data_IF_059356337574
#
_entry.id   IF_059356337574
#
_cell.length_a   1.000
_cell.length_b   1.000
_cell.length_c   1.000
_cell.angle_alpha   90.00
_cell.angle_beta   90.00
_cell.angle_gamma   90.00
#
_symmetry.space_group_name_H-M   'P 1'
#
loop_
_entity.id
_entity.type
_entity.pdbx_description
1 polymer ?
#
# COMPACT_ATOMS: atom_id res chain seq x y z
N UNK A 1 1.75 51.10 5.84
CA UNK A 1 1.89 50.15 6.28
C UNK A 1 1.46 48.54 5.41
N UNK A 2 3.28 48.08 4.97
CA UNK A 2 3.05 47.13 4.11
C UNK A 2 3.08 45.95 5.27
N UNK A 3 2.17 45.06 5.08
CA UNK A 3 2.12 43.65 6.19
C UNK A 3 2.56 42.81 4.30
N UNK A 4 3.72 42.94 4.48
CA UNK A 4 4.46 41.60 3.09
C UNK A 4 4.10 40.21 3.53
N UNK A 5 2.54 39.57 2.94
CA UNK A 5 2.36 38.82 3.01
C UNK A 5 3.68 37.61 2.06
N UNK A 6 4.23 36.90 2.94
CA UNK A 6 5.23 36.26 2.36
C UNK A 6 4.42 34.74 2.28
N UNK A 7 3.76 34.75 0.92
CA UNK A 7 3.73 33.46 0.20
C UNK A 7 4.84 32.48 0.05
N UNK A 8 5.06 31.62 0.69
CA UNK A 8 5.94 30.52 0.72
C UNK A 8 4.91 29.66 -0.57
N UNK A 9 5.61 30.32 -1.39
CA UNK A 9 5.37 29.47 -2.68
C UNK A 9 5.74 27.69 -2.52
N UNK A 10 4.93 27.25 -2.42
CA UNK A 10 5.07 26.02 -2.24
C UNK A 10 5.73 25.17 -3.51
N UNK A 11 7.29 25.13 -4.04
CA UNK A 11 7.56 25.10 -5.21
C UNK A 11 7.36 22.89 -5.30
N UNK A 12 6.39 23.71 -6.14
CA UNK A 12 5.20 22.10 -6.99
C UNK A 12 6.53 21.06 -7.78
N UNK A 13 7.37 21.38 -7.63
CA UNK A 13 8.63 20.55 -8.90
C UNK A 13 9.67 19.78 -7.72
N UNK A 14 9.78 20.21 -6.91
CA UNK A 14 10.29 18.85 -5.32
C UNK A 14 9.25 18.81 -4.72
N UNK A 15 8.53 18.31 -4.81
CA UNK A 15 7.98 17.07 -3.55
C UNK A 15 8.16 15.50 -3.57
N UNK A 16 8.20 14.42 -2.41
CA UNK A 16 7.97 13.46 -2.32
C UNK A 16 7.18 12.78 -1.51
N UNK A 17 6.49 11.91 -1.78
CA UNK A 17 5.24 11.12 -1.47
C UNK A 17 6.34 10.15 -0.76
N UNK A 18 6.37 10.14 0.95
CA UNK A 18 6.55 8.75 1.33
C UNK A 18 5.58 8.38 2.30
N UNK A 19 5.45 6.63 2.58
CA UNK A 19 4.80 6.58 3.59
C UNK A 19 5.75 6.18 5.11
N UNK A 20 5.63 5.39 5.91
CA UNK A 20 6.15 5.00 7.26
C UNK A 20 7.85 5.68 7.06
N UNK A 21 8.30 5.62 5.93
CA UNK A 21 9.78 5.83 5.40
C UNK A 21 10.74 4.45 6.37
N UNK A 22 9.87 3.42 6.23
CA UNK A 22 10.61 1.85 6.62
C UNK A 22 11.63 1.55 5.93
N UNK A 23 11.42 1.27 4.50
CA UNK A 23 12.26 1.71 3.47
C UNK A 23 12.86 2.36 2.52
N UNK A 24 13.51 3.62 3.77
CA UNK A 24 14.54 4.82 3.17
C UNK A 24 15.54 5.53 3.70
N UNK A 25 16.73 5.67 2.66
CA UNK A 25 17.24 6.55 3.91
C UNK A 25 17.52 7.33 3.00
N UNK A 26 17.48 8.81 3.79
CA UNK A 26 18.25 9.92 3.33
C UNK A 26 19.59 10.43 3.51
N UNK A 27 20.50 10.08 2.76
CA UNK A 27 22.04 10.27 2.92
C UNK A 27 22.29 11.80 2.82
N UNK A 28 21.57 12.24 1.94
CA UNK A 28 21.35 14.24 2.51
C UNK A 28 19.87 14.60 2.71
N UNK A 29 20.50 16.33 2.89
CA UNK A 29 19.23 16.83 3.14
C UNK A 29 17.94 17.10 1.61
N UNK A 30 16.52 16.68 1.75
CA UNK A 30 15.58 16.84 0.74
C UNK A 30 15.75 18.21 0.39
N UNK A 31 15.66 18.72 -0.63
CA UNK A 31 15.60 20.00 -1.28
C UNK A 31 14.40 20.25 -1.82
N UNK A 32 13.54 20.29 -0.95
CA UNK A 32 11.84 19.98 -1.11
C UNK A 32 10.72 19.92 -0.16
N UNK A 33 9.56 19.71 -0.37
CA UNK A 33 8.61 18.63 0.67
C UNK A 33 8.58 17.80 0.64
N UNK A 34 8.90 17.04 2.05
CA UNK A 34 8.41 15.84 1.84
C UNK A 34 7.12 15.63 2.40
N UNK A 35 6.07 14.87 1.88
CA UNK A 35 4.68 14.64 1.89
C UNK A 35 4.22 13.16 2.66
N UNK A 36 3.97 13.37 3.76
CA UNK A 36 3.10 11.98 4.57
C UNK A 36 1.90 12.08 4.70
N UNK A 37 1.22 11.17 3.89
CA UNK A 37 -0.11 10.81 3.97
C UNK A 37 -0.62 10.78 4.74
N UNK A 38 -1.88 10.87 5.57
CA UNK A 38 -2.33 10.61 7.25
C UNK A 38 -3.84 9.76 7.11
N UNK A 39 -3.68 9.38 5.66
CA UNK A 39 -5.31 8.72 5.11
C UNK A 39 -5.14 7.36 6.28
N UNK A 40 -6.05 7.08 7.24
CA UNK A 40 -6.35 5.83 7.59
C UNK A 40 -7.84 5.25 7.38
N UNK A 41 -7.84 4.44 8.38
CA UNK A 41 -9.63 3.65 8.43
C UNK A 41 -9.49 2.16 7.67
N UNK A 42 -10.47 1.36 7.93
CA UNK A 42 -10.18 0.21 7.15
C UNK A 42 -11.75 0.17 7.04
N UNK A 43 -12.47 -0.21 5.46
CA UNK A 43 -13.83 -0.11 5.61
C UNK A 43 -14.25 -1.60 4.49
N UNK A 44 -14.96 -2.20 4.85
CA UNK A 44 -15.77 -3.43 3.67
C UNK A 44 -16.46 -2.49 2.93
N UNK A 45 -16.58 -2.83 1.80
CA UNK A 45 -17.23 -2.09 0.44
C UNK A 45 -17.63 -3.11 -0.01
N UNK A 46 -17.78 -4.66 -0.40
CA UNK A 46 -18.16 -5.61 -0.72
C UNK A 46 -17.80 -6.84 -0.12
N UNK A 47 -18.99 -7.83 0.24
CA UNK A 47 -19.00 -8.63 1.05
C UNK A 47 -20.14 -9.80 0.15
N UNK A 48 -18.83 -11.23 -0.33
CA UNK A 48 -19.60 -12.07 -0.97
C UNK A 48 -19.55 -13.61 0.15
N UNK A 49 -20.09 -14.57 -0.69
CA UNK A 49 -19.73 -15.68 0.29
C UNK A 49 -18.55 -16.42 0.06
N UNK A 50 -17.76 -15.64 -0.76
CA UNK A 50 -16.29 -15.96 -1.21
C UNK A 50 -14.99 -15.22 -0.70
N UNK A 51 -15.51 -14.21 -0.95
CA UNK A 51 -14.52 -12.98 -0.77
C UNK A 51 -14.98 -11.74 -0.65
N UNK A 52 -14.22 -10.75 0.27
CA UNK A 52 -14.51 -9.45 0.94
C UNK A 52 -13.73 -8.42 -0.03
N UNK A 53 -14.61 -7.33 -0.40
CA UNK A 53 -13.07 -6.33 -1.11
C UNK A 53 -13.13 -5.26 0.27
N UNK A 54 -12.06 -5.13 0.76
CA UNK A 54 -11.69 -4.08 1.90
C UNK A 54 -10.59 -3.14 1.02
N UNK A 55 -11.40 -1.64 1.70
CA UNK A 55 -10.63 -0.19 1.22
C UNK A 55 -9.74 0.33 2.63
N UNK A 56 -8.87 0.11 2.29
CA UNK A 56 -8.08 0.67 3.56
C UNK A 56 -7.12 1.90 2.94
N UNK A 57 -7.02 2.68 3.58
CA UNK A 57 -6.31 3.76 4.36
C UNK A 57 -4.77 3.87 4.03
N UNK A 58 -4.73 4.43 2.83
CA UNK A 58 -2.69 4.63 2.71
C UNK A 58 -1.67 4.57 3.95
N UNK A 59 -2.19 5.15 5.28
CA UNK A 59 -1.19 5.15 5.97
C UNK A 59 -1.98 4.00 7.43
N UNK A 60 -3.01 3.30 7.39
CA UNK A 60 -3.07 1.84 8.07
C UNK A 60 -1.87 1.21 7.92
N UNK A 61 -0.85 1.16 9.28
CA UNK A 61 0.00 0.17 9.76
C UNK A 61 -0.39 -0.89 8.73
N UNK A 62 0.72 -1.85 8.25
CA UNK A 62 0.40 -3.02 7.22
C UNK A 62 0.09 -3.98 8.30
N UNK A 63 1.04 -4.49 9.36
CA UNK A 63 0.54 -4.91 10.26
C UNK A 63 -0.59 -4.98 10.83
N UNK A 64 -1.09 -4.24 11.31
CA UNK A 64 -2.12 -3.86 11.95
C UNK A 64 -3.52 -4.03 10.98
N UNK A 65 -3.33 -3.89 10.04
CA UNK A 65 -4.45 -4.49 8.18
C UNK A 65 -4.12 -5.65 8.69
N UNK A 66 -3.18 -6.41 8.41
CA UNK A 66 -2.78 -7.80 8.56
C UNK A 66 -3.62 -8.90 9.95
N UNK A 67 -3.53 -7.99 11.09
CA UNK A 67 -4.16 -8.42 11.98
C UNK A 67 -5.91 -7.99 12.53
N UNK A 68 -5.99 -6.99 11.84
CA UNK A 68 -7.67 -6.90 11.34
C UNK A 68 -8.23 -7.86 10.68
N UNK A 69 -7.40 -8.10 9.68
CA UNK A 69 -8.04 -9.38 8.48
C UNK A 69 -8.30 -10.63 9.13
N UNK A 70 -7.42 -10.92 9.97
CA UNK A 70 -7.50 -12.26 10.73
C UNK A 70 -8.66 -12.39 11.73
N UNK A 71 -8.74 -11.27 12.96
CA UNK A 71 -9.85 -11.42 13.58
C UNK A 71 -11.53 -10.66 12.63
N UNK A 72 -11.51 -10.59 11.25
CA UNK A 72 -12.55 -10.33 11.06
C UNK A 72 -12.80 -11.92 9.94
N UNK A 73 -11.96 -12.79 10.18
CA UNK A 73 -12.33 -13.89 8.99
C UNK A 73 -11.49 -13.52 7.85
N UNK A 74 -10.90 -12.77 7.38
CA UNK A 74 -10.59 -12.48 5.90
C UNK A 74 -8.73 -12.60 5.76
N UNK A 75 -8.39 -13.59 4.58
CA UNK A 75 -7.28 -14.50 4.63
C UNK A 75 -7.14 -13.82 3.16
N UNK A 76 -5.58 -14.31 2.88
CA UNK A 76 -4.77 -14.13 1.62
C UNK A 76 -3.67 -13.47 2.01
N UNK A 77 -3.62 -12.24 3.26
CA UNK A 77 -2.32 -12.28 3.44
C UNK A 77 -1.30 -12.68 4.64
N UNK A 78 -1.69 -13.55 5.22
CA UNK A 78 -0.88 -14.02 6.54
C UNK A 78 0.43 -14.04 6.05
N UNK A 79 0.53 -14.34 5.07
CA UNK A 79 1.73 -14.72 4.70
C UNK A 79 2.85 -13.22 4.28
N UNK A 80 2.50 -11.99 4.55
CA UNK A 80 2.56 -10.71 4.79
C UNK A 80 3.11 -10.13 5.92
N UNK A 81 2.98 -10.50 7.09
CA UNK A 81 2.60 -9.75 8.65
C UNK A 81 4.05 -9.62 9.06
N UNK A 82 4.30 -8.74 9.66
CA UNK A 82 5.26 -8.30 10.65
C UNK A 82 6.57 -7.42 9.36
N UNK A 83 5.58 -7.75 8.17
CA UNK A 83 6.41 -6.26 6.88
C UNK A 83 6.09 -4.67 7.92
N UNK A 84 7.48 -4.44 7.86
CA UNK A 84 7.07 -2.92 8.57
C UNK A 84 6.67 -1.75 7.00
N UNK A 85 6.24 -1.03 7.62
CA UNK A 85 5.56 0.10 6.53
C UNK A 85 3.97 0.18 6.82
N UNK A 86 3.42 1.20 5.56
CA UNK A 86 2.24 1.79 5.80
C UNK A 86 1.37 0.41 4.17
N UNK A 87 0.12 0.82 4.33
CA UNK A 87 -0.75 0.05 3.57
C UNK A 87 -0.48 0.69 1.83
N UNK A 88 -0.55 1.85 1.80
CA UNK A 88 -0.19 2.63 0.69
C UNK A 88 1.36 2.03 -0.10
N UNK A 89 2.07 2.04 0.60
CA UNK A 89 3.50 1.70 0.42
C UNK A 89 4.14 0.23 0.27
N UNK A 90 3.03 -0.77 0.74
CA UNK A 90 2.95 -2.11 0.45
C UNK A 90 2.19 -2.30 -1.06
N UNK A 91 2.00 -1.32 -1.53
CA UNK A 91 0.99 -1.17 -3.28
C UNK A 91 2.41 -0.79 -3.86
N UNK A 92 2.91 0.42 -3.50
CA UNK A 92 4.26 0.89 -4.56
C UNK A 92 5.24 -0.02 -4.71
N UNK A 93 5.60 -1.05 -3.62
CA UNK A 93 6.67 -1.89 -3.70
C UNK A 93 6.21 -3.01 -4.02
N UNK A 94 5.03 -3.61 -4.20
CA UNK A 94 4.65 -4.82 -4.25
C UNK A 94 5.41 -5.62 -3.51
N UNK A 95 5.38 -5.16 -1.57
CA UNK A 95 5.69 -6.25 -1.03
C UNK A 95 5.73 -7.89 -0.79
N UNK A 96 6.09 -8.16 -0.92
CA UNK A 96 6.21 -9.99 -0.80
C UNK A 96 7.32 -11.08 0.57
N UNK A 97 6.74 -11.40 0.54
CA UNK A 97 7.28 -12.42 1.68
C UNK A 97 6.95 -14.48 1.75
N UNK A 98 7.40 -15.39 2.10
CA UNK A 98 7.38 -16.50 1.78
C UNK A 98 6.42 -17.40 1.09
N UNK A 99 6.73 -16.86 -0.35
CA UNK A 99 6.10 -17.06 -1.96
C UNK A 99 4.81 -16.50 -1.92
N UNK A 100 4.57 -15.38 -1.84
CA UNK A 100 3.49 -14.52 -1.36
C UNK A 100 3.63 -13.27 -2.13
N UNK A 101 2.90 -12.49 -3.14
CA UNK A 101 3.30 -10.66 -3.39
C UNK A 101 2.19 -10.19 -2.96
N UNK A 102 1.53 -8.80 -2.44
CA UNK A 102 0.83 -8.25 -2.30
C UNK A 102 0.00 -8.13 -3.83
N UNK A 103 0.79 -8.05 -4.61
CA UNK A 103 -0.44 -7.43 -5.39
C UNK A 103 -1.52 -9.17 -6.26
N UNK A 104 -0.94 -9.85 -5.38
CA UNK A 104 -2.08 -11.22 -5.66
C UNK A 104 -3.42 -10.69 -5.32
N UNK A 105 -3.21 -9.67 -4.05
CA UNK A 105 -5.03 -9.63 -3.65
C UNK A 105 -5.13 -8.37 -4.03
N UNK A 106 -4.59 -7.57 -4.74
CA UNK A 106 -4.64 -5.53 -4.81
C UNK A 106 -5.82 -5.61 -6.21
N UNK A 107 -7.47 -5.32 -5.82
CA UNK A 107 -7.88 -4.89 -6.70
C UNK A 107 -8.21 -4.09 -7.27
N UNK A 108 -7.92 -2.64 -6.45
CA UNK A 108 -7.49 -1.44 -6.97
C UNK A 108 -6.80 -0.40 -6.46
N UNK A 109 -5.78 0.22 -6.65
CA UNK A 109 -5.27 1.38 -6.20
C UNK A 109 -6.01 2.95 -5.96
N UNK A 110 -6.54 3.58 -5.52
CA UNK A 110 -7.21 5.10 -5.41
C UNK A 110 -5.99 5.71 -5.24
N UNK A 111 -5.71 6.71 -5.84
CA UNK A 111 -4.70 7.61 -6.40
C UNK A 111 -4.92 9.29 -6.29
N UNK A 112 -4.59 10.38 -5.89
CA UNK A 112 -4.29 11.56 -6.19
C UNK A 112 -3.13 11.79 -7.35
N UNK A 113 -3.57 12.07 -8.46
CA UNK A 113 -2.61 12.60 -9.74
C UNK A 113 -1.78 13.92 -9.42
N UNK A 114 -0.22 14.33 -9.20
CA UNK A 114 0.28 15.70 -8.51
C UNK A 114 -0.06 16.47 -9.61
N UNK A 115 -0.30 16.49 -11.00
CA UNK A 115 -0.02 17.15 -11.87
C UNK A 115 -1.59 18.16 -12.29
N UNK A 116 -2.40 16.84 -12.10
CA UNK A 116 -3.73 18.13 -11.94
C UNK A 116 -4.62 17.74 -10.75
N UNK A 117 -4.45 17.11 -9.31
CA UNK A 117 -4.74 16.79 -8.16
C UNK A 117 -6.74 15.89 -8.49
N UNK A 118 -6.45 15.68 -9.73
CA UNK A 118 -7.46 14.50 -9.61
C UNK A 118 -7.46 13.34 -9.07
N UNK A 119 -8.73 12.57 -8.84
CA UNK A 119 -8.75 11.42 -8.24
C UNK A 119 -8.92 10.73 -9.50
N UNK A 120 -7.89 9.47 -9.73
CA UNK A 120 -7.97 8.39 -10.20
C UNK A 120 -7.68 6.83 -9.56
N UNK A 121 -8.47 6.06 -10.23
CA UNK A 121 -8.51 4.74 -9.71
C UNK A 121 -7.91 3.91 -10.91
N UNK A 122 -6.95 2.44 -10.09
CA UNK A 122 -5.57 1.76 -11.36
C UNK A 122 -6.24 0.64 -10.78
N UNK A 123 -7.15 -0.44 -11.45
CA UNK A 123 -7.07 -2.15 -11.09
C UNK A 123 -5.56 -2.56 -11.19
N UNK A 124 -5.93 -3.73 -10.36
CA UNK A 124 -4.17 -4.43 -9.88
C UNK A 124 -3.83 -4.32 -10.79
N UNK A 125 -4.10 -5.26 -11.98
CA UNK A 125 -3.40 -5.67 -13.53
C UNK A 125 -3.07 -4.64 -14.18
N UNK A 126 -3.51 -3.49 -13.75
CA UNK A 126 -3.33 -2.46 -14.65
C UNK A 126 -1.67 -1.59 -14.08
N UNK A 127 -1.59 -1.83 -12.68
CA UNK A 127 -0.45 -1.65 -11.87
C UNK A 127 1.04 -2.01 -12.51
N UNK A 128 1.55 -2.82 -13.59
CA UNK A 128 2.50 -3.41 -13.73
C UNK A 128 3.55 -4.13 -13.25
N UNK A 129 2.93 -4.50 -11.64
CA UNK A 129 3.61 -5.24 -10.82
C UNK A 129 4.34 -6.43 -11.22
N UNK A 130 5.64 -6.42 -10.74
CA UNK A 130 6.57 -6.98 -11.01
C UNK A 130 7.40 -7.20 -9.84
N UNK A 131 8.64 -7.85 -9.60
CA UNK A 131 9.64 -8.14 -7.97
C UNK A 131 9.77 -6.73 -7.51
N UNK A 132 9.43 -6.18 -6.69
CA UNK A 132 9.51 -5.14 -5.84
C UNK A 132 9.61 -3.83 -7.16
N UNK A 133 8.61 -4.10 -7.40
CA UNK A 133 8.11 -3.03 -8.82
C UNK A 133 6.66 -2.89 -8.79
N UNK A 134 6.34 -1.31 -9.21
CA UNK A 134 5.19 -1.70 -9.64
C UNK A 134 5.23 -0.22 -10.25
N UNK A 135 3.87 0.14 -11.32
CA UNK A 135 3.85 1.22 -12.20
C UNK A 135 4.08 2.54 -11.33
N UNK A 136 3.64 2.73 -9.78
CA UNK A 136 3.71 3.82 -9.16
C UNK A 136 5.16 4.02 -9.17
N UNK A 137 6.30 3.10 -8.88
CA UNK A 137 7.64 3.27 -8.36
C UNK A 137 8.14 4.13 -9.20
N UNK A 138 7.62 3.27 -10.37
CA UNK A 138 8.73 4.07 -11.81
C UNK A 138 7.85 5.37 -12.26
N UNK A 139 6.42 5.75 -12.11
CA UNK A 139 5.44 6.92 -12.27
C UNK A 139 6.20 7.65 -10.91
N UNK A 140 7.86 7.67 -10.10
CA UNK A 140 7.83 8.63 -9.08
C UNK A 140 7.62 9.85 -8.69
N UNK A 141 6.72 9.82 -7.84
CA UNK A 141 5.94 11.34 -7.44
C UNK A 141 5.10 11.65 -8.16
N UNK A 142 4.80 11.32 -9.21
CA UNK A 142 3.44 11.40 -9.66
C UNK A 142 2.00 11.02 -9.30
N UNK A 143 1.95 9.99 -8.45
CA UNK A 143 0.48 9.92 -7.62
C UNK A 143 1.00 9.58 -6.35
N UNK A 144 0.18 10.24 -5.52
CA UNK A 144 0.01 10.03 -4.30
C UNK A 144 -1.36 8.92 -4.07
N UNK A 145 -0.81 7.85 -3.21
CA UNK A 145 -1.85 6.65 -3.25
C UNK A 145 -2.61 7.24 -2.07
N UNK A 146 -4.13 6.95 -1.74
CA UNK A 146 -4.77 7.29 -0.59
C UNK A 146 -5.36 6.43 -0.38
N UNK A 147 -5.98 5.46 -0.56
CA UNK A 147 -6.68 3.91 -0.35
C UNK A 147 -6.11 2.63 -1.34
N UNK A 148 -5.86 1.72 -0.76
CA UNK A 148 -5.75 0.60 -1.80
C UNK A 148 -6.98 -0.10 -1.29
N UNK A 149 -7.37 -1.02 -2.43
CA UNK A 149 -8.94 -2.01 -2.34
C UNK A 149 -8.16 -3.11 -2.40
N UNK A 150 -8.37 -4.37 -1.02
CA UNK A 150 -7.86 -5.79 -1.43
C UNK A 150 -8.89 -6.69 -1.61
N UNK A 151 -8.59 -7.68 -2.29
CA UNK A 151 -9.59 -8.87 -2.58
C UNK A 151 -9.85 -9.89 -1.21
N UNK A 152 -9.98 -10.18 -0.63
CA UNK A 152 -9.94 -11.24 0.36
C UNK A 152 -10.33 -12.19 0.52
N UNK A 153 -9.97 -13.77 0.95
CA UNK A 153 -10.82 -15.19 0.90
C UNK A 153 -11.91 -15.05 2.47
N UNK A 154 -12.76 -15.17 2.29
CA UNK A 154 -13.68 -15.58 3.28
C UNK A 154 -13.12 -16.96 4.16
N UNK A 155 -12.57 -17.81 3.10
CA UNK A 155 -12.48 -19.14 3.71
C UNK A 155 -10.83 -19.39 3.39
N UNK A 156 -10.53 -19.93 4.65
CA UNK A 156 -8.57 -20.04 4.87
C UNK A 156 -8.46 -21.04 3.90
N UNK A 157 -7.31 -20.46 3.03
CA UNK A 157 -6.58 -21.01 2.20
C UNK A 157 -4.93 -20.96 2.57
N UNK A 158 -4.02 -21.75 2.53
CA UNK A 158 -2.49 -21.29 2.82
C UNK A 158 -1.93 -21.20 1.51
N UNK A 159 -0.85 -20.23 1.72
CA UNK A 159 -0.54 -19.89 0.48
C UNK A 159 0.81 -21.16 0.68
N UNK A 160 1.20 -21.90 0.10
CA UNK A 160 2.12 -23.03 0.83
C UNK A 160 3.62 -22.88 -0.24
N UNK A 161 3.77 -21.79 -1.03
CA UNK A 161 4.89 -21.97 -1.76
C UNK A 161 5.85 -21.69 -2.00
N UNK A 162 6.03 -21.58 -0.64
CA UNK A 162 7.80 -21.54 0.35
C UNK A 162 8.05 -22.90 1.22
N UNK A 163 9.13 -23.18 0.67
CA UNK A 163 9.83 -24.83 1.73
C UNK A 163 9.51 -25.01 2.45
N UNK A 164 9.67 -24.03 3.75
CA UNK A 164 9.90 -24.45 4.48
C UNK A 164 8.71 -24.44 5.55
N UNK A 165 7.68 -23.33 5.09
CA UNK A 165 5.76 -23.60 5.64
C UNK A 165 5.51 -24.89 5.18
N UNK A 166 6.04 -25.62 3.95
CA UNK A 166 5.60 -26.63 3.45
C UNK A 166 5.99 -27.60 4.76
N UNK A 167 6.99 -27.43 4.88
CA UNK A 167 7.79 -28.73 5.37
C UNK A 167 6.76 -28.57 7.11
N UNK A 168 6.54 -27.11 7.40
CA UNK A 168 5.98 -27.16 8.85
C UNK A 168 4.54 -27.70 8.88
N UNK A 169 3.63 -27.00 8.15
CA UNK A 169 2.33 -27.99 7.67
C UNK A 169 2.19 -29.05 7.71
N UNK A 170 3.15 -29.88 6.90
CA UNK A 170 3.15 -31.52 6.87
C UNK A 170 3.63 -32.06 8.37
N UNK A 171 3.84 -30.96 9.22
CA UNK A 171 4.34 -32.39 10.33
C UNK A 171 3.20 -31.58 11.79
N UNK A 172 2.10 -30.80 11.41
CA UNK A 172 1.07 -30.86 11.82
C UNK A 172 -0.06 -31.69 11.70
#
# INVERSE_FOLDING_TARGET
NEISQGSRGFDVQKFLFIGGGSNMLFTEDFQGTVIHGRIKGIEIKEKSEEFCLVRVGAAVVWDDFVKWTLENNLYGIENLSLIPGETGASAVQNIGAYGMEVSEVIERVEVINADDLAEYSFHGKDCHYAYRNSFFKEAYNRYAIHHVIFRLNRKFRPVLRYKALQQEFSRT
#
